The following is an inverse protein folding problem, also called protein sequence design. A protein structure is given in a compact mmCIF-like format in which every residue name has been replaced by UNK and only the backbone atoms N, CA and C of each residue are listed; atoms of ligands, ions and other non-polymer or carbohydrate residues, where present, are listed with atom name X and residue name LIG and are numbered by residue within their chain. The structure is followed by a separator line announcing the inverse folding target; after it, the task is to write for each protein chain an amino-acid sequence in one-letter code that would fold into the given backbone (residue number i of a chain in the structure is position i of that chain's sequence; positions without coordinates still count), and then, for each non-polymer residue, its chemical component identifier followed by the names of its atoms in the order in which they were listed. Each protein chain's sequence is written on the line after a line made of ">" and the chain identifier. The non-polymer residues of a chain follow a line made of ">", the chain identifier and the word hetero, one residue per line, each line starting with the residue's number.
data_IF_979770937475
#
_entry.id   IF_979770937475
#
_cell.length_a   1.000
_cell.length_b   1.000
_cell.length_c   1.000
_cell.angle_alpha   90.00
_cell.angle_beta   90.00
_cell.angle_gamma   90.00
#
_symmetry.space_group_name_H-M   'P 1'
#
loop_
_entity.id
_entity.type
_entity.pdbx_description
1 polymer ?
#
# COMPACT_ATOMS: atom_id res chain seq x y z
N UNK A 1 -29.61 -38.21 -59.37
CA UNK A 1 -29.32 -37.58 -58.17
C UNK A 1 -27.66 -37.92 -57.49
N UNK A 2 -27.20 -36.92 -57.07
CA UNK A 2 -25.42 -36.43 -57.11
C UNK A 2 -25.36 -37.10 -55.59
N UNK A 3 -24.95 -38.82 -55.16
CA UNK A 3 -24.36 -38.76 -53.84
C UNK A 3 -23.70 -37.87 -53.64
N UNK A 4 -23.94 -36.82 -52.75
CA UNK A 4 -23.39 -35.72 -51.97
C UNK A 4 -22.43 -36.13 -51.22
N UNK A 5 -22.16 -37.31 -50.66
CA UNK A 5 -21.40 -37.69 -49.36
C UNK A 5 -20.40 -39.18 -50.01
N UNK A 6 -19.53 -39.20 -51.05
CA UNK A 6 -18.85 -40.46 -51.15
C UNK A 6 -18.23 -40.66 -50.42
N UNK A 7 -17.71 -39.64 -49.21
CA UNK A 7 -17.05 -40.17 -47.73
C UNK A 7 -18.09 -41.43 -46.89
N UNK A 8 -17.33 -42.82 -47.60
CA UNK A 8 -18.38 -43.48 -46.76
C UNK A 8 -17.77 -43.73 -45.10
N UNK A 9 -18.96 -44.37 -44.39
CA UNK A 9 -18.89 -44.47 -42.93
C UNK A 9 -17.79 -45.58 -43.21
N UNK A 10 -17.20 -46.31 -43.97
CA UNK A 10 -16.10 -47.03 -44.09
C UNK A 10 -15.01 -46.70 -43.78
N UNK A 11 -14.73 -45.28 -44.39
CA UNK A 11 -13.67 -44.46 -44.55
C UNK A 11 -13.14 -43.56 -43.24
N UNK A 12 -14.69 -42.90 -42.80
CA UNK A 12 -14.50 -42.47 -41.41
C UNK A 12 -14.57 -43.32 -40.28
N UNK A 13 -14.16 -44.67 -40.52
CA UNK A 13 -13.83 -45.78 -39.21
C UNK A 13 -12.42 -46.28 -39.65
N UNK A 14 -11.53 -46.39 -40.67
CA UNK A 14 -10.42 -46.33 -41.42
C UNK A 14 -9.36 -45.45 -40.89
N UNK A 15 -10.00 -43.79 -41.27
CA UNK A 15 -9.69 -43.00 -40.58
C UNK A 15 -9.40 -42.33 -39.58
N UNK A 16 -10.18 -43.23 -38.59
CA UNK A 16 -10.42 -43.07 -36.94
C UNK A 16 -9.09 -44.32 -36.23
N UNK A 17 -9.14 -45.52 -37.12
CA UNK A 17 -8.69 -46.47 -36.54
C UNK A 17 -7.18 -45.54 -36.88
N UNK A 18 -6.83 -45.67 -38.09
CA UNK A 18 -5.52 -44.85 -38.29
C UNK A 18 -4.80 -43.49 -37.39
N UNK A 19 -5.91 -42.65 -36.79
CA UNK A 19 -5.59 -41.55 -36.09
C UNK A 19 -5.15 -42.21 -34.80
N UNK A 20 -6.17 -43.02 -34.52
CA UNK A 20 -5.65 -43.92 -33.23
C UNK A 20 -4.26 -44.75 -32.92
N UNK A 21 -3.98 -45.77 -34.08
CA UNK A 21 -2.66 -46.02 -34.35
C UNK A 21 -1.58 -45.08 -34.37
N UNK A 22 -1.60 -44.36 -34.73
CA UNK A 22 -0.44 -42.51 -34.90
C UNK A 22 -0.82 -42.23 -33.98
N UNK A 23 -1.80 -41.86 -32.50
CA UNK A 23 -1.35 -41.68 -31.22
C UNK A 23 -0.70 -42.72 -30.40
N UNK A 24 -1.04 -43.64 -30.33
CA UNK A 24 -0.54 -44.75 -29.87
C UNK A 24 1.08 -45.01 -29.85
N UNK A 25 1.64 -44.94 -31.37
CA UNK A 25 2.94 -44.72 -31.93
C UNK A 25 3.61 -44.20 -31.39
N UNK A 26 3.03 -42.18 -31.76
CA UNK A 26 3.57 -41.29 -30.66
C UNK A 26 3.52 -41.49 -29.08
N UNK A 27 3.08 -41.98 -28.24
CA UNK A 27 2.86 -42.46 -26.94
C UNK A 27 3.96 -43.27 -26.57
N UNK A 28 4.13 -44.53 -27.62
CA UNK A 28 4.84 -45.58 -27.10
C UNK A 28 6.85 -44.79 -27.96
N UNK A 29 6.95 -44.11 -28.62
CA UNK A 29 7.70 -43.52 -28.98
C UNK A 29 8.10 -42.24 -28.19
N UNK A 30 7.26 -41.69 -27.76
CA UNK A 30 7.37 -40.56 -26.87
C UNK A 30 8.75 -40.91 -25.22
N UNK A 31 9.65 -39.88 -25.42
CA UNK A 31 10.86 -39.50 -24.09
C UNK A 31 9.59 -40.24 -22.83
N UNK A 32 10.33 -40.95 -22.26
CA UNK A 32 9.71 -41.70 -21.06
C UNK A 32 10.55 -40.53 -19.95
N UNK A 33 9.74 -40.58 -18.63
CA UNK A 33 10.64 -39.61 -17.57
C UNK A 33 11.92 -40.04 -17.30
N UNK A 34 12.25 -41.06 -17.47
CA UNK A 34 13.17 -41.75 -16.96
C UNK A 34 14.85 -42.00 -18.22
N UNK A 35 14.29 -41.66 -19.07
CA UNK A 35 15.49 -41.08 -20.58
C UNK A 35 16.21 -39.88 -19.60
N UNK A 36 17.76 -40.20 -19.61
CA UNK A 36 18.44 -39.18 -19.02
C UNK A 36 18.43 -37.85 -19.96
N UNK A 37 18.01 -37.15 -21.24
CA UNK A 37 17.85 -36.06 -22.01
C UNK A 37 16.46 -35.22 -21.38
N UNK A 38 15.47 -36.75 -20.97
CA UNK A 38 14.37 -35.35 -20.25
C UNK A 38 14.31 -35.14 -18.90
N UNK A 39 15.25 -36.28 -17.98
CA UNK A 39 15.72 -35.96 -17.15
C UNK A 39 16.61 -34.89 -16.76
N UNK A 40 17.47 -34.20 -17.87
CA UNK A 40 18.67 -32.81 -17.67
C UNK A 40 17.20 -31.71 -18.13
N UNK A 41 16.62 -31.99 -18.99
CA UNK A 41 15.58 -30.97 -19.09
C UNK A 41 14.77 -30.44 -17.91
N UNK A 42 14.25 -31.51 -17.37
CA UNK A 42 13.49 -31.07 -16.18
C UNK A 42 14.56 -30.76 -14.92
N UNK A 43 15.94 -31.07 -14.64
CA UNK A 43 16.81 -30.48 -14.04
C UNK A 43 17.17 -29.12 -14.15
N UNK A 44 16.97 -28.67 -15.57
CA UNK A 44 17.16 -27.46 -16.04
C UNK A 44 16.27 -26.71 -15.83
N UNK A 45 15.25 -27.03 -16.07
CA UNK A 45 13.82 -26.08 -15.66
C UNK A 45 13.65 -25.86 -14.42
N UNK A 46 13.51 -26.86 -13.40
CA UNK A 46 14.23 -26.70 -11.59
C UNK A 46 14.75 -25.57 -11.75
N UNK A 47 16.71 -26.22 -12.01
CA UNK A 47 17.22 -25.05 -11.60
C UNK A 47 16.66 -22.78 -11.92
N UNK A 48 15.96 -23.41 -13.45
CA UNK A 48 15.59 -21.58 -13.96
C UNK A 48 14.61 -21.18 -12.80
N UNK A 49 13.79 -22.53 -12.57
CA UNK A 49 12.65 -21.90 -11.75
C UNK A 49 13.05 -21.45 -10.13
N UNK A 50 14.14 -22.09 -9.88
CA UNK A 50 14.42 -22.05 -8.70
C UNK A 50 15.31 -20.37 -8.59
N UNK A 51 16.18 -20.04 -9.64
CA UNK A 51 16.70 -19.21 -9.80
C UNK A 51 15.48 -17.92 -10.00
N UNK A 52 14.26 -18.05 -10.41
CA UNK A 52 13.28 -17.06 -10.48
C UNK A 52 13.19 -16.94 -9.37
N UNK A 53 12.60 -17.74 -8.52
CA UNK A 53 11.85 -17.44 -6.88
C UNK A 53 12.67 -16.41 -6.24
N UNK A 54 14.27 -17.84 -6.12
CA UNK A 54 15.25 -16.95 -5.37
C UNK A 54 15.17 -15.09 -5.79
N UNK A 55 15.28 -14.96 -7.14
CA UNK A 55 15.16 -13.03 -7.42
C UNK A 55 13.83 -12.60 -7.42
N UNK A 56 12.41 -13.20 -7.00
CA UNK A 56 11.69 -13.16 -6.52
C UNK A 56 11.16 -12.41 -4.99
N UNK A 57 12.08 -13.55 -4.11
CA UNK A 57 12.16 -13.36 -2.61
C UNK A 57 12.85 -12.27 -2.67
N UNK A 58 14.31 -11.82 -3.33
CA UNK A 58 15.10 -11.15 -2.92
C UNK A 58 14.62 -9.98 -3.60
N UNK A 59 13.82 -9.46 -4.81
CA UNK A 59 13.23 -8.44 -4.97
C UNK A 59 11.97 -8.15 -4.09
N UNK A 60 11.10 -8.93 -3.26
CA UNK A 60 9.95 -8.43 -2.48
C UNK A 60 10.81 -8.27 -1.32
N UNK A 61 12.07 -8.65 -0.74
CA UNK A 61 12.52 -8.64 0.85
C UNK A 61 12.95 -6.73 0.69
N UNK A 62 13.47 -6.51 -0.67
CA UNK A 62 14.08 -5.17 -0.81
C UNK A 62 12.14 -4.08 -1.18
N UNK A 63 11.74 -4.60 -1.77
CA UNK A 63 10.40 -3.71 -1.59
C UNK A 63 9.84 -3.52 -0.39
N UNK A 64 9.50 -4.66 0.57
CA UNK A 64 9.37 -4.50 1.69
C UNK A 64 9.82 -3.80 2.87
N UNK A 65 11.35 -3.60 2.40
CA UNK A 65 12.34 -2.45 3.57
C UNK A 65 12.18 -1.15 2.55
N UNK A 66 11.92 -1.42 2.07
CA UNK A 66 12.15 0.33 0.91
C UNK A 66 10.16 0.64 1.79
N UNK A 67 9.51 0.11 1.58
CA UNK A 67 8.04 0.17 1.69
C UNK A 67 8.09 0.73 3.52
N UNK A 68 8.60 -0.13 4.05
CA UNK A 68 8.60 0.02 5.74
C UNK A 68 9.63 1.24 5.89
N UNK A 69 10.65 1.68 5.60
CA UNK A 69 11.55 3.14 5.44
C UNK A 69 10.60 4.44 4.96
N UNK A 70 9.81 4.49 3.90
CA UNK A 70 8.82 5.50 3.68
C UNK A 70 7.91 5.21 4.17
N UNK A 71 6.97 4.06 4.81
CA UNK A 71 5.80 4.51 6.20
C UNK A 71 6.46 4.99 6.92
N UNK A 72 7.63 4.64 7.84
CA UNK A 72 8.30 5.19 8.97
C UNK A 72 8.91 7.20 8.54
N UNK A 73 9.34 7.11 7.04
CA UNK A 73 9.73 8.53 7.13
C UNK A 73 8.39 9.18 7.32
N UNK A 74 7.24 8.69 6.41
CA UNK A 74 5.88 9.51 6.50
C UNK A 74 5.26 9.66 7.28
N UNK A 75 5.29 8.88 8.57
CA UNK A 75 4.95 8.71 9.91
C UNK A 75 5.62 9.55 11.04
N UNK A 76 7.04 9.56 10.45
CA UNK A 76 7.94 10.68 11.30
C UNK A 76 7.51 12.43 10.64
N UNK A 77 7.27 11.98 9.56
CA UNK A 77 7.00 13.43 9.17
C UNK A 77 5.74 13.78 9.44
N UNK A 78 4.75 13.68 9.57
CA UNK A 78 3.31 13.79 10.01
C UNK A 78 3.60 13.74 11.35
N UNK A 79 4.19 12.92 12.52
CA UNK A 79 4.37 13.57 13.83
C UNK A 79 5.05 14.78 13.96
N UNK A 80 5.83 15.00 13.03
CA UNK A 80 6.74 16.88 13.40
C UNK A 80 5.57 17.55 13.12
N UNK A 81 5.17 17.35 11.71
CA UNK A 81 3.85 18.51 11.74
C UNK A 81 2.73 18.24 12.63
N UNK A 82 2.26 17.85 13.37
CA UNK A 82 1.21 18.07 14.04
C UNK A 82 1.90 18.42 15.29
N UNK A 83 3.58 17.88 15.60
CA UNK A 83 4.02 19.07 16.66
C UNK A 83 3.94 20.32 16.63
N UNK A 84 4.47 20.21 15.31
CA UNK A 84 4.48 22.43 15.06
C UNK A 84 3.09 23.04 15.04
N UNK A 85 2.46 22.03 14.16
CA UNK A 85 0.65 22.51 14.50
C UNK A 85 0.24 22.66 15.88
N UNK A 86 0.48 22.25 16.64
CA UNK A 86 0.12 21.85 18.00
C UNK A 86 0.90 23.05 18.96
N UNK A 87 2.47 23.41 18.62
CA UNK A 87 3.12 24.44 19.20
C UNK A 87 2.67 25.96 18.88
N UNK A 88 2.05 25.82 17.18
CA UNK A 88 1.45 27.12 16.65
C UNK A 88 -0.08 27.18 17.38
N UNK A 89 -0.84 26.48 17.86
CA UNK A 89 -2.07 26.99 18.15
C UNK A 89 -2.02 26.80 19.69
N UNK A 90 -1.07 26.34 20.72
CA UNK A 90 -0.73 27.01 21.83
C UNK A 90 -0.44 28.29 21.85
N UNK A 91 0.80 28.66 21.01
CA UNK A 91 1.49 30.25 21.00
C UNK A 91 0.16 30.96 20.53
N UNK A 92 -0.46 30.59 19.72
CA UNK A 92 -2.02 31.69 19.64
C UNK A 92 -2.77 31.75 20.77
N UNK A 93 -2.66 30.81 21.35
CA UNK A 93 -3.63 30.48 22.71
C UNK A 93 -3.12 31.41 23.39
N UNK A 94 -1.89 31.19 23.74
CA UNK A 94 -1.71 31.98 24.91
C UNK A 94 -1.38 33.39 24.34
N UNK A 95 -1.03 34.23 23.32
CA UNK A 95 -1.39 35.65 22.94
C UNK A 95 -2.40 35.98 23.00
N UNK A 96 -3.61 35.13 22.74
CA UNK A 96 -4.88 35.50 22.80
C UNK A 96 -5.34 35.61 24.46
N UNK A 97 -5.02 34.70 25.35
CA UNK A 97 -4.97 34.89 26.86
C UNK A 97 -3.82 36.30 27.32
N UNK A 98 -2.78 36.36 26.98
CA UNK A 98 -2.37 37.31 27.51
C UNK A 98 -3.07 38.58 27.34
N UNK A 99 -3.83 39.16 25.92
CA UNK A 99 -4.45 40.02 25.73
C UNK A 99 -5.41 40.35 26.30
N UNK A 100 -6.33 39.34 26.25
CA UNK A 100 -7.40 39.21 27.83
C UNK A 100 -6.94 39.73 29.36
N UNK A 101 -6.04 38.85 29.42
CA UNK A 101 -5.32 39.17 30.74
C UNK A 101 -5.14 40.57 31.02
N UNK A 102 -4.33 41.21 29.97
CA UNK A 102 -4.21 43.05 30.02
C UNK A 102 -5.56 43.44 30.09
N UNK A 103 -6.43 43.40 29.19
CA UNK A 103 -7.34 44.19 29.34
C UNK A 103 -8.40 44.18 30.49
N UNK A 104 -8.27 42.55 31.16
CA UNK A 104 -8.95 42.61 32.33
C UNK A 104 -8.39 43.45 33.40
N UNK A 105 -6.79 43.35 33.57
CA UNK A 105 -6.24 44.28 34.14
C UNK A 105 -6.55 45.64 33.98
N UNK A 106 -6.60 46.09 33.08
CA UNK A 106 -6.25 47.72 32.80
C UNK A 106 -7.77 48.13 32.99
N UNK A 107 -9.23 47.28 32.48
CA UNK A 107 -9.85 47.46 33.44
C UNK A 107 -10.44 47.76 35.40
N UNK A 108 -10.11 46.42 35.92
CA UNK A 108 -9.91 46.69 36.86
C UNK A 108 -8.97 47.73 37.81
N UNK A 109 -8.16 48.21 36.88
CA UNK A 109 -7.46 49.55 37.49
C UNK A 109 -8.22 50.47 37.28
N UNK A 110 -8.92 51.01 35.91
CA UNK A 110 -9.62 52.00 35.55
C UNK A 110 -10.85 51.87 36.90
N UNK A 111 -11.20 50.69 37.38
CA UNK A 111 -12.20 50.77 38.38
C UNK A 111 -11.96 51.06 39.90
N UNK A 112 -11.08 50.57 39.94
CA UNK A 112 -10.20 50.84 41.41
C UNK A 112 -9.87 52.93 41.25
N UNK A 113 -9.29 53.07 39.95
CA UNK A 113 -9.37 54.29 40.14
C UNK A 113 -10.43 55.64 40.19
N UNK A 114 -11.84 55.16 39.59
CA UNK A 114 -12.86 55.26 39.57
C UNK A 114 -13.41 55.53 41.54
N UNK A 115 -13.40 54.24 41.79
CA UNK A 115 -13.58 54.07 43.07
C UNK A 115 -12.76 54.94 44.03
N UNK A 116 -11.71 55.56 43.62
CA UNK A 116 -10.49 56.32 44.52
C UNK A 116 -11.24 57.43 44.35
N UNK A 117 -11.55 57.99 43.31
CA UNK A 117 -11.97 59.53 43.05
C UNK A 117 -13.75 59.22 43.72
N UNK A 118 -14.58 58.51 43.63
CA UNK A 118 -15.61 58.57 44.32
C UNK A 118 -15.25 58.62 45.83
N UNK A 119 -14.23 57.91 46.65
CA UNK A 119 -14.34 58.00 47.98
C UNK A 119 -14.18 59.63 48.00
N UNK A 120 -12.57 60.17 47.67
CA UNK A 120 -12.33 61.39 47.65
C UNK A 120 -12.89 62.48 47.80
N UNK A 121 -13.80 62.35 46.67
CA UNK A 121 -15.27 63.15 46.28
C UNK A 121 -16.23 63.28 47.44
N UNK A 122 -16.84 61.93 48.22
CA UNK A 122 -17.83 61.82 49.49
C UNK A 122 -16.73 62.49 50.61
N UNK A 123 -16.09 62.08 50.60
CA UNK A 123 -15.06 62.67 51.99
C UNK A 123 -14.82 64.46 52.04
N UNK A 124 -14.85 64.61 50.82
CA UNK A 124 -15.41 66.65 50.74
C UNK A 124 -16.53 67.01 50.74
N UNK A 125 -17.59 65.93 50.87
CA UNK A 125 -19.22 66.33 50.96
C UNK A 125 -19.66 66.42 52.16
N UNK A 126 -18.76 64.90 52.89
CA UNK A 126 -18.88 64.95 54.47
C UNK A 126 -18.06 66.28 55.14
#
# INVERSE_FOLDING_TARGET
>A
MRHLNANGFAERRTAAAEAKRQLLAKFASAPKATDPEMQERLAAREAVAAAREARRAAREALKTAENERLLAEAAAAAAAAEIEARKEAEARQAEVADRVARVVADEAARKAERDRRYAARKARQA
#
